data_IF_738468942927
#
_entry.id   IF_738468942927
#
_cell.length_a   1.000
_cell.length_b   1.000
_cell.length_c   1.000
_cell.angle_alpha   90.00
_cell.angle_beta   90.00
_cell.angle_gamma   90.00
#
_symmetry.space_group_name_H-M   'P 1'
#
loop_
_entity.id
_entity.type
_entity.pdbx_description
1 polymer ?
#
# COMPACT_ATOMS: atom_id res chain seq x y z
N UNK A 1 9.73 13.14 7.49
CA UNK A 1 10.66 12.04 7.16
C UNK A 1 10.95 11.99 5.51
N UNK A 2 12.33 11.25 5.43
CA UNK A 2 12.69 11.02 4.41
C UNK A 2 12.60 9.81 3.95
N UNK A 3 12.37 9.33 2.51
CA UNK A 3 12.11 7.95 2.05
C UNK A 3 13.43 7.68 1.45
N UNK A 4 13.59 6.19 2.11
CA UNK A 4 14.55 5.44 1.08
C UNK A 4 14.97 5.52 0.24
N UNK A 5 14.22 5.49 -0.89
CA UNK A 5 14.49 5.69 -2.35
C UNK A 5 13.53 6.57 -3.22
N UNK A 6 13.24 6.11 -4.31
CA UNK A 6 12.37 6.64 -5.46
C UNK A 6 11.52 5.59 -6.21
N UNK A 7 11.23 4.08 -5.59
CA UNK A 7 10.51 3.34 -6.01
C UNK A 7 9.87 2.56 -4.86
N UNK A 8 8.65 2.21 -5.19
CA UNK A 8 7.86 1.47 -4.43
C UNK A 8 8.37 0.15 -3.49
N UNK A 9 9.26 -0.53 -3.84
CA UNK A 9 9.75 -1.27 -3.25
C UNK A 9 10.55 -0.75 -2.28
N UNK A 10 11.37 -0.04 -2.58
CA UNK A 10 12.08 0.82 -1.37
C UNK A 10 11.76 1.29 -0.12
N UNK A 11 10.42 1.74 -0.41
CA UNK A 11 9.37 2.61 0.49
C UNK A 11 8.63 1.37 1.34
N UNK A 12 8.48 0.17 1.04
CA UNK A 12 7.90 -1.02 1.89
C UNK A 12 8.71 -1.48 2.43
N UNK A 13 10.49 -2.00 1.83
CA UNK A 13 11.26 -2.68 2.54
C UNK A 13 11.72 -1.81 3.81
N UNK A 14 11.65 -0.20 3.80
CA UNK A 14 11.96 0.81 4.56
C UNK A 14 10.98 0.72 5.15
N UNK A 15 9.63 0.66 5.00
CA UNK A 15 8.54 1.14 6.47
C UNK A 15 8.22 -0.02 7.17
N UNK A 16 8.03 -1.59 6.05
CA UNK A 16 7.59 -2.96 6.86
C UNK A 16 8.63 -3.70 7.35
N UNK A 17 10.13 -3.38 6.86
CA UNK A 17 11.36 -4.31 7.56
C UNK A 17 12.15 -3.60 8.14
N UNK A 18 12.12 -2.13 7.94
CA UNK A 18 13.12 -1.13 8.99
C UNK A 18 14.56 -1.07 8.44
N UNK A 19 14.89 -1.66 7.11
CA UNK A 19 16.12 -1.56 6.51
C UNK A 19 16.21 -0.64 5.39
N UNK A 20 17.36 0.21 5.37
CA UNK A 20 17.41 0.93 3.89
C UNK A 20 17.26 -0.19 2.96
N UNK A 21 16.81 0.46 1.49
CA UNK A 21 17.57 -0.75 0.29
C UNK A 21 18.40 0.04 -0.05
N UNK A 22 19.82 -1.12 -0.75
CA UNK A 22 20.99 -0.57 -1.03
C UNK A 22 20.81 -0.17 -2.31
N UNK A 23 21.68 0.85 -2.58
CA UNK A 23 21.70 1.29 -4.08
C UNK A 23 21.80 -0.06 -5.23
N UNK A 24 20.90 -0.05 -6.57
CA UNK A 24 21.01 -1.37 -7.11
C UNK A 24 20.81 -2.49 -6.93
N UNK A 25 20.20 -3.13 -5.53
CA UNK A 25 19.92 -4.13 -4.81
C UNK A 25 18.52 -4.31 -5.11
N UNK A 26 17.41 -5.10 -5.73
CA UNK A 26 15.95 -4.90 -5.41
C UNK A 26 15.85 -6.83 -4.54
N UNK A 27 15.34 -6.66 -3.19
CA UNK A 27 15.20 -7.07 -2.09
C UNK A 27 14.02 -8.11 -2.38
N UNK A 28 13.14 -7.74 -3.46
CA UNK A 28 11.88 -8.30 -3.80
C UNK A 28 12.38 -9.67 -4.70
N UNK A 29 13.20 -9.43 -5.50
CA UNK A 29 13.68 -10.01 -6.82
C UNK A 29 15.19 -10.93 -6.41
N UNK A 30 15.58 -11.32 -5.08
CA UNK A 30 16.78 -12.15 -5.14
C UNK A 30 16.10 -13.40 -4.99
N UNK A 31 17.11 -14.92 -5.81
CA UNK A 31 16.64 -16.08 -6.59
C UNK A 31 16.92 -16.10 -5.06
N UNK A 32 17.18 -16.01 -3.89
CA UNK A 32 17.05 -16.89 -2.41
C UNK A 32 16.28 -15.64 -1.96
N UNK A 33 14.74 -16.03 -1.51
CA UNK A 33 14.00 -15.25 -0.51
C UNK A 33 14.41 -14.91 0.83
N UNK A 34 15.58 -13.96 1.13
CA UNK A 34 15.45 -14.59 2.60
C UNK A 34 14.51 -13.69 3.51
N UNK A 35 14.75 -14.29 4.54
CA UNK A 35 13.04 -14.27 5.67
C UNK A 35 14.21 -12.77 6.01
N UNK A 36 13.11 -11.91 6.19
CA UNK A 36 14.04 -10.53 7.11
C UNK A 36 12.86 -10.27 8.95
N UNK A 37 13.27 -9.69 9.12
CA UNK A 37 12.41 -9.27 10.64
C UNK A 37 11.96 -7.97 10.35
N UNK A 38 10.55 -7.71 10.89
CA UNK A 38 9.75 -6.82 9.97
C UNK A 38 8.87 -6.71 11.51
N UNK A 39 7.66 -5.70 11.19
CA UNK A 39 6.74 -5.71 11.53
C UNK A 39 5.62 -6.64 11.54
N UNK A 40 5.55 -6.94 10.55
CA UNK A 40 4.91 -8.51 10.21
C UNK A 40 5.43 -9.71 11.24
N UNK A 41 6.32 -9.87 11.03
CA UNK A 41 7.07 -10.78 11.87
C UNK A 41 7.01 -10.53 13.42
N UNK A 42 6.80 -9.79 13.80
CA UNK A 42 7.12 -8.79 15.27
C UNK A 42 5.18 -9.02 15.73
N UNK A 43 4.70 -8.89 14.87
CA UNK A 43 2.93 -8.36 15.45
C UNK A 43 1.91 -10.20 15.02
N UNK A 44 2.96 -10.95 14.00
CA UNK A 44 2.33 -12.29 14.07
C UNK A 44 3.23 -13.09 15.03
N UNK A 45 3.90 -12.65 15.53
CA UNK A 45 4.44 -13.45 16.84
C UNK A 45 3.76 -13.17 18.40
N UNK A 46 3.07 -12.35 17.98
CA UNK A 46 2.24 -11.59 19.55
C UNK A 46 0.45 -11.73 18.90
N UNK A 47 0.48 -12.70 17.95
CA UNK A 47 -0.97 -13.46 17.68
C UNK A 47 -1.62 -12.07 16.46
N UNK A 48 -0.98 -11.44 15.97
CA UNK A 48 -1.98 -10.66 15.25
C UNK A 48 -1.90 -11.27 13.45
N UNK A 49 -3.02 -11.47 13.03
CA UNK A 49 -2.64 -11.93 11.61
C UNK A 49 -2.51 -10.05 10.78
N UNK A 50 -2.03 -10.75 9.58
CA UNK A 50 -0.98 -9.90 9.15
C UNK A 50 -1.47 -10.07 7.26
N UNK A 51 -2.20 -8.86 7.06
CA UNK A 51 -2.57 -8.03 5.99
C UNK A 51 -1.97 -7.81 5.00
N UNK A 52 -1.99 -7.45 3.78
CA UNK A 52 -1.84 -6.73 2.34
C UNK A 52 -2.27 -6.32 1.62
N UNK A 53 -3.02 -5.37 0.49
CA UNK A 53 -3.76 -4.95 0.22
C UNK A 53 -2.91 -4.16 -0.95
N UNK A 54 -3.07 -4.70 -2.23
CA UNK A 54 -2.07 -3.83 -3.48
C UNK A 54 -3.80 -3.85 -4.55
N UNK A 55 -3.56 -2.56 -5.32
CA UNK A 55 -4.88 -2.37 -6.42
C UNK A 55 -4.30 -3.40 -7.58
N UNK A 56 -3.29 -3.77 -7.57
CA UNK A 56 -2.56 -4.02 -9.58
C UNK A 56 -2.19 -5.83 -8.78
N UNK A 57 -1.67 -5.99 -9.86
CA UNK A 57 -0.59 -7.62 -9.95
C UNK A 57 0.45 -7.44 -9.15
N UNK A 58 -0.26 -8.63 -7.81
CA UNK A 58 1.30 -8.54 -7.11
C UNK A 58 2.28 -9.31 -7.35
N UNK A 59 2.32 -9.75 -8.62
CA UNK A 59 3.67 -11.08 -9.15
C UNK A 59 4.68 -9.65 -9.65
N UNK A 60 4.04 -8.16 -9.90
CA UNK A 60 4.53 -7.31 -10.20
C UNK A 60 5.70 -6.94 -8.62
N UNK A 61 7.07 -6.37 -9.28
CA UNK A 61 8.15 -6.68 -8.15
C UNK A 61 7.90 -8.30 -7.24
N UNK A 62 7.63 -9.33 -7.83
CA UNK A 62 7.64 -10.15 -7.08
C UNK A 62 6.96 -9.98 -5.48
N UNK A 63 6.33 -9.04 -5.21
CA UNK A 63 5.33 -8.36 -4.10
C UNK A 63 5.04 -9.47 -3.24
N UNK A 64 3.84 -10.36 -4.03
CA UNK A 64 3.24 -11.44 -3.18
C UNK A 64 4.48 -12.57 -2.75
N UNK A 65 5.17 -12.87 -3.45
CA UNK A 65 6.04 -13.84 -3.05
C UNK A 65 7.02 -13.27 -1.83
N UNK A 66 7.46 -12.20 -1.76
CA UNK A 66 8.03 -11.60 -0.67
C UNK A 66 7.47 -11.53 0.50
N UNK A 67 6.22 -10.44 0.05
CA UNK A 67 5.54 -10.55 1.72
C UNK A 67 5.20 -11.89 1.97
N UNK A 68 4.83 -12.77 1.49
CA UNK A 68 4.15 -14.22 2.27
C UNK A 68 5.65 -14.53 2.54
N UNK A 69 6.54 -15.23 2.33
CA UNK A 69 8.18 -15.19 2.64
C UNK A 69 8.31 -14.26 4.33
N UNK A 70 7.68 -13.48 4.11
CA UNK A 70 8.07 -12.45 5.03
C UNK A 70 7.11 -12.28 6.26
N UNK A 71 6.26 -13.43 6.44
CA UNK A 71 5.21 -13.27 7.43
C UNK A 71 3.73 -12.56 7.26
N UNK A 72 3.37 -12.06 5.89
CA UNK A 72 2.32 -11.92 5.34
C UNK A 72 1.55 -13.00 5.19
N UNK A 73 0.30 -13.18 6.16
CA UNK A 73 -0.73 -14.24 5.73
C UNK A 73 -1.82 -14.16 4.81
N UNK A 74 -1.77 -12.94 4.00
CA UNK A 74 -3.08 -12.71 3.32
C UNK A 74 -2.55 -12.21 2.34
N UNK A 75 -2.35 -11.45 0.98
CA UNK A 75 -2.44 -10.84 0.62
C UNK A 75 -3.62 -10.50 -0.82
N UNK A 76 -3.81 -9.51 -1.12
CA UNK A 76 -5.23 -8.74 -1.59
C UNK A 76 -4.76 -8.49 -2.84
N UNK A 77 -5.06 -8.59 -4.17
CA UNK A 77 -4.38 -7.92 -5.34
C UNK A 77 -5.35 -8.01 -6.09
N UNK A 78 -5.55 -7.50 -7.46
CA UNK A 78 -6.28 -7.81 -8.68
C UNK A 78 -7.57 -9.07 -8.97
N UNK A 79 -6.08 -10.55 -8.74
CA UNK A 79 -6.52 -11.41 -8.85
C UNK A 79 -7.54 -11.86 -7.90
N UNK A 80 -7.88 -11.17 -6.75
CA UNK A 80 -9.37 -11.13 -6.16
C UNK A 80 -10.13 -10.56 -6.52
N UNK A 81 -9.80 -9.07 -7.00
CA UNK A 81 -11.27 -8.09 -7.24
C UNK A 81 -11.81 -8.81 -8.54
N UNK A 82 -12.95 -8.20 -8.69
CA UNK A 82 -13.63 -8.31 -10.21
C UNK A 82 -12.97 -7.87 -11.41
N UNK A 83 -12.95 -8.81 -11.92
CA UNK A 83 -12.26 -8.06 -13.65
C UNK A 83 -12.80 -6.91 -14.01
N UNK A 84 -14.38 -6.47 -14.06
CA UNK A 84 -14.94 -5.13 -14.57
C UNK A 84 -14.53 -4.10 -13.17
N UNK A 85 -13.53 -3.83 -12.29
CA UNK A 85 -12.86 -2.66 -11.77
C UNK A 85 -11.65 -2.71 -11.48
N UNK A 86 -11.00 -3.81 -12.67
CA UNK A 86 -9.50 -3.34 -13.02
C UNK A 86 -9.72 -2.07 -14.24
N UNK A 87 -9.29 -1.36 -13.74
CA UNK A 87 -9.38 -0.08 -15.03
C UNK A 87 -7.95 0.64 -15.59
N UNK A 88 -6.65 -0.20 -15.27
CA UNK A 88 -5.87 0.25 -15.55
C UNK A 88 -4.88 -0.86 -15.50
N UNK A 89 -3.75 -0.31 -15.71
CA UNK A 89 -2.39 -1.43 -15.79
C UNK A 89 -2.19 -1.47 -14.03
N UNK A 90 -2.61 -0.71 -13.03
CA UNK A 90 -2.36 -0.51 -12.24
C UNK A 90 -3.19 -0.90 -11.37
N UNK A 91 -4.08 -1.65 -12.22
CA UNK A 91 -5.71 -2.43 -11.65
C UNK A 91 -6.91 -1.46 -11.13
N UNK A 92 -7.25 -1.78 -9.78
CA UNK A 92 -8.66 -1.18 -9.44
C UNK A 92 -8.33 0.42 -8.85
N UNK A 93 -9.51 0.72 -8.92
CA UNK A 93 -9.11 2.77 -8.55
C UNK A 93 -9.15 2.11 -6.84
N UNK A 94 -8.37 3.20 -5.92
CA UNK A 94 -8.09 3.20 -4.60
C UNK A 94 -9.47 3.26 -3.67
N UNK A 95 -10.42 3.83 -4.20
CA UNK A 95 -11.65 3.76 -3.16
C UNK A 95 -12.45 2.25 -3.29
N UNK A 96 -12.08 1.75 -4.45
CA UNK A 96 -12.54 0.70 -5.03
C UNK A 96 -11.77 -0.36 -3.61
N UNK A 97 -10.39 -0.87 -3.54
CA UNK A 97 -9.51 -1.13 -2.86
C UNK A 97 -9.86 -1.25 -1.01
N UNK A 98 -10.06 -0.28 -1.42
CA UNK A 98 -10.25 0.34 0.59
C UNK A 98 -11.68 -0.17 0.61
N UNK A 99 -12.71 -0.12 -0.38
CA UNK A 99 -14.48 -0.49 0.21
C UNK A 99 -13.90 -1.63 0.38
N UNK A 100 -13.67 -2.78 -1.12
CA UNK A 100 -13.05 -4.51 -0.82
C UNK A 100 -12.17 -5.03 0.44
N UNK A 101 -11.55 -3.72 0.91
CA UNK A 101 -10.95 -4.08 2.25
C UNK A 101 -12.00 -4.34 3.79
N UNK A 102 -12.62 -3.43 3.67
CA UNK A 102 -13.42 -3.32 5.04
C UNK A 102 -14.40 -4.53 5.10
N UNK A 103 -15.24 -5.35 4.79
CA UNK A 103 -15.47 -6.15 5.03
C UNK A 103 -14.58 -7.90 5.26
N UNK A 104 -13.30 -7.47 4.51
CA UNK A 104 -11.87 -8.50 5.15
C UNK A 104 -11.88 -8.27 6.45
N UNK A 105 -11.70 -7.08 6.39
CA UNK A 105 -11.02 -6.52 7.62
C UNK A 105 -12.04 -7.02 9.04
N UNK A 106 -13.27 -6.69 8.39
CA UNK A 106 -14.56 -7.55 9.66
C UNK A 106 -14.40 -8.81 9.82
N UNK A 107 -13.99 -9.59 8.99
CA UNK A 107 -14.03 -11.01 9.44
C UNK A 107 -12.44 -11.30 10.06
N UNK A 108 -11.99 -10.66 9.87
CA UNK A 108 -10.76 -11.09 10.98
C UNK A 108 -11.05 -10.85 12.06
N UNK A 109 -11.29 -9.06 12.64
CA UNK A 109 -11.79 -8.71 13.49
C UNK A 109 -12.81 -9.73 14.53
N UNK A 110 -13.83 -10.43 13.42
CA UNK A 110 -14.91 -11.38 13.55
C UNK A 110 -14.69 -12.38 14.47
N UNK A 111 -12.97 -13.06 14.51
CA UNK A 111 -11.69 -13.77 14.79
C UNK A 111 -11.62 -13.90 16.23
N UNK A 112 -11.54 -12.69 16.76
CA UNK A 112 -11.47 -11.95 17.93
C UNK A 112 -9.70 -11.96 18.12
N UNK A 113 -8.81 -11.87 16.48
CA UNK A 113 -7.83 -11.61 16.96
C UNK A 113 -7.27 -10.02 16.17
N UNK A 114 -6.14 -9.58 17.05
CA UNK A 114 -5.86 -8.52 16.12
C UNK A 114 -5.20 -8.56 14.93
N UNK A 115 -5.60 -7.18 14.44
CA UNK A 115 -4.78 -7.76 12.98
C UNK A 115 -3.70 -6.29 12.26
N UNK A 116 -2.63 -5.98 11.83
CA UNK A 116 -2.19 -5.50 10.65
C UNK A 116 -2.60 -5.51 9.08
N UNK A 117 -3.22 -4.44 8.92
CA UNK A 117 -3.48 -4.21 7.43
C UNK A 117 -2.35 -2.84 7.19
N UNK A 118 -1.91 -3.35 5.84
CA UNK A 118 -1.35 -2.86 4.69
C UNK A 118 -1.77 -2.48 3.62
N UNK A 119 -2.20 -1.30 3.58
CA UNK A 119 -3.10 -0.88 1.97
C UNK A 119 -2.18 0.12 1.25
N UNK A 120 -1.74 -0.37 -0.14
CA UNK A 120 -0.99 0.06 -0.72
C UNK A 120 -2.02 0.75 -2.00
N UNK A 121 -1.91 2.11 -2.20
CA UNK A 121 -2.50 2.98 -2.93
C UNK A 121 -1.55 2.79 -4.03
N UNK A 122 -2.30 3.39 -5.36
CA UNK A 122 -1.46 3.58 -6.58
C UNK A 122 -2.26 4.80 -7.23
N UNK A 123 -3.24 5.65 -6.92
CA UNK A 123 -4.17 6.47 -7.86
C UNK A 123 -3.22 7.67 -8.30
N UNK A 124 -2.11 8.17 -7.70
CA UNK A 124 -0.84 9.22 -7.34
C UNK A 124 0.14 8.27 -8.31
N UNK A 125 -0.11 7.79 -9.18
CA UNK A 125 1.09 7.29 -10.12
C UNK A 125 0.37 7.35 -11.85
N UNK A 126 1.51 7.19 -12.76
CA UNK A 126 1.11 7.22 -13.91
C UNK A 126 0.96 6.06 -14.63
N UNK A 127 -0.02 5.76 -15.33
CA UNK A 127 -1.41 6.62 -16.12
C UNK A 127 -2.16 7.50 -15.13
N UNK A 128 -2.28 8.24 -15.35
CA UNK A 128 -3.39 9.08 -14.19
C UNK A 128 -4.92 8.71 -14.51
N UNK A 129 -5.29 7.77 -13.83
CA UNK A 129 -6.85 7.52 -13.92
C UNK A 129 -7.51 7.88 -12.53
N UNK A 130 -8.94 8.79 -12.96
CA UNK A 130 -9.82 9.40 -12.43
C UNK A 130 -11.04 9.30 -12.62
N UNK A 131 -11.72 8.18 -11.59
CA UNK A 131 -13.57 7.43 -12.22
C UNK A 131 -14.21 8.65 -12.36
N UNK A 132 -14.76 8.47 -13.61
CA UNK A 132 -15.91 9.22 -14.13
C UNK A 132 -17.06 9.69 -13.02
N UNK A 133 -17.52 9.02 -11.70
CA UNK A 133 -18.08 9.69 -10.63
C UNK A 133 -17.57 10.39 -9.85
N UNK A 134 -15.81 10.95 -9.92
CA UNK A 134 -15.29 11.95 -8.83
C UNK A 134 -15.65 12.59 -9.59
N UNK A 135 -15.79 13.70 -9.34
CA UNK A 135 -15.52 15.02 -10.03
C UNK A 135 -14.28 16.28 -9.30
N UNK A 136 -13.12 15.76 -10.32
CA UNK A 136 -11.76 17.27 -9.26
C UNK A 136 -12.29 18.65 -9.73
N UNK A 137 -11.91 19.80 -8.99
CA UNK A 137 -11.89 20.66 -8.99
C UNK A 137 -10.35 21.35 -9.94
N UNK A 138 -9.16 20.63 -10.06
CA UNK A 138 -8.54 20.98 -10.79
C UNK A 138 -8.60 20.30 -12.48
N UNK A 139 -8.37 21.19 -13.09
CA UNK A 139 -8.36 20.47 -14.81
C UNK A 139 -6.65 19.73 -15.00
N UNK A 140 -5.55 20.11 -14.24
CA UNK A 140 -4.52 19.27 -14.22
C UNK A 140 -4.80 18.13 -13.66
N UNK A 141 -4.39 17.00 -14.48
CA UNK A 141 -4.64 15.43 -14.70
C UNK A 141 -3.80 15.00 -13.13
N UNK A 142 -2.55 15.65 -12.49
CA UNK A 142 -1.53 15.39 -11.70
C UNK A 142 -2.58 15.73 -10.38
N UNK A 143 -2.90 16.86 -9.86
CA UNK A 143 -3.73 17.74 -9.43
C UNK A 143 -5.15 17.11 -8.79
N UNK A 144 -5.74 16.24 -9.89
CA UNK A 144 -7.32 15.63 -10.00
C UNK A 144 -7.03 14.39 -9.15
N UNK A 145 -5.68 13.66 -9.82
CA UNK A 145 -5.75 12.62 -8.58
C UNK A 145 -5.46 12.37 -7.48
N UNK A 146 -4.21 13.71 -7.29
CA UNK A 146 -4.52 13.92 -5.81
C UNK A 146 -5.55 13.90 -5.09
N UNK A 147 -6.29 14.63 -5.50
CA UNK A 147 -7.98 15.24 -4.52
C UNK A 147 -8.37 13.76 -5.04
N UNK A 148 -8.80 12.96 -5.60
CA UNK A 148 -9.12 11.66 -6.14
C UNK A 148 -8.30 10.64 -4.78
N UNK A 149 -7.37 10.63 -4.90
CA UNK A 149 -6.16 10.69 -3.52
C UNK A 149 -7.07 10.49 -2.37
N UNK A 150 -7.10 11.69 -2.00
CA UNK A 150 -7.86 11.77 -0.52
C UNK A 150 -8.86 11.56 -0.85
N UNK A 151 -10.04 12.02 -1.53
CA UNK A 151 -11.80 11.95 -1.61
C UNK A 151 -11.35 10.00 -0.94
N UNK A 152 -10.78 9.28 -1.85
CA UNK A 152 -10.68 7.32 -1.56
C UNK A 152 -10.38 7.33 -0.04
N UNK A 153 -9.05 7.88 0.47
CA UNK A 153 -8.81 8.13 2.01
C UNK A 153 -10.05 8.65 2.32
N UNK A 154 -11.01 9.63 2.70
CA UNK A 154 -12.19 9.94 2.95
C UNK A 154 -13.13 8.66 2.94
N UNK A 155 -12.93 8.15 2.11
CA UNK A 155 -14.10 6.90 2.05
C UNK A 155 -14.42 5.84 2.83
N UNK A 156 -12.80 5.61 2.52
CA UNK A 156 -12.08 4.52 3.82
C UNK A 156 -12.28 4.98 5.35
N UNK A 157 -11.91 6.20 5.46
CA UNK A 157 -12.21 6.25 6.51
C UNK A 157 -13.87 6.51 7.46
N UNK A 158 -14.52 7.09 6.38
CA UNK A 158 -15.83 7.03 6.74
C UNK A 158 -16.60 5.32 6.99
N UNK A 159 -15.99 4.62 6.18
CA UNK A 159 -16.71 2.75 6.48
C UNK A 159 -15.97 2.51 7.75
N UNK A 160 -14.44 2.71 7.54
CA UNK A 160 -13.78 2.52 9.16
C UNK A 160 -14.91 2.75 10.18
N UNK A 161 -14.82 3.80 10.44
CA UNK A 161 -15.63 4.52 11.52
C UNK A 161 -16.74 3.67 11.83
N UNK A 162 -17.65 2.98 11.07
CA UNK A 162 -18.74 2.13 11.66
C UNK A 162 -18.17 0.90 11.64
N UNK A 163 -17.15 0.71 12.33
CA UNK A 163 -16.58 -0.85 12.31
C UNK A 163 -16.14 -0.11 14.04
N UNK A 164 -16.10 -2.06 14.46
CA UNK A 164 -16.17 -2.39 15.66
C UNK A 164 -15.07 -2.38 16.01
N UNK A 165 -13.64 -2.22 15.16
CA UNK A 165 -12.24 -2.39 15.36
C UNK A 165 -11.85 -0.64 15.15
N UNK A 166 -12.77 -0.18 14.59
CA UNK A 166 -11.90 1.49 14.46
C UNK A 166 -11.81 2.06 15.61
N UNK A 167 -11.96 1.94 16.94
CA UNK A 167 -11.71 2.78 18.29
C UNK A 167 -10.44 2.12 18.63
N UNK A 168 -9.92 0.87 18.24
CA UNK A 168 -8.52 0.56 19.23
C UNK A 168 -8.05 -0.02 17.87
N UNK A 169 -7.79 0.74 16.53
CA UNK A 169 -7.05 1.11 15.77
C UNK A 169 -5.84 1.89 15.31
N UNK A 170 -4.66 1.76 15.47
CA UNK A 170 -3.63 2.94 15.01
C UNK A 170 -4.05 2.92 13.69
N UNK A 171 -4.18 4.34 13.05
CA UNK A 171 -3.93 4.44 11.80
C UNK A 171 -2.86 5.36 11.06
N UNK A 172 -1.84 4.52 10.29
CA UNK A 172 -0.53 5.28 10.25
C UNK A 172 -0.63 5.60 8.50
N UNK A 173 -0.38 6.81 8.14
CA UNK A 173 -0.30 7.16 6.29
C UNK A 173 1.02 7.33 6.32
N UNK A 174 1.55 6.67 5.93
CA UNK A 174 3.34 7.23 5.05
C UNK A 174 3.27 7.05 3.54
N UNK A 175 3.98 7.90 3.27
CA UNK A 175 3.94 8.08 1.59
C UNK A 175 5.45 6.73 1.28
N UNK A 176 5.19 6.27 0.55
CA UNK A 176 6.89 4.74 0.41
C UNK A 176 7.68 5.66 -0.56
N UNK A 177 7.41 6.31 -1.34
CA UNK A 177 8.29 7.60 -1.73
C UNK A 177 7.94 8.86 -2.03
N UNK A 178 9.16 9.58 -2.81
CA UNK A 178 8.71 11.05 -3.05
C UNK A 178 8.49 11.04 -4.63
N UNK A 179 8.12 11.97 -5.14
CA UNK A 179 7.79 12.20 -6.77
C UNK A 179 9.15 12.67 -7.02
N UNK A 180 9.38 11.35 -8.64
CA UNK A 180 10.57 11.90 -9.25
C UNK A 180 10.57 13.34 -9.67
N UNK A 181 11.68 14.11 -9.23
CA UNK A 181 11.89 15.08 -9.58
C UNK A 181 12.12 16.09 -8.65
N UNK A 182 11.60 15.81 -7.89
CA UNK A 182 12.26 16.95 -5.97
C UNK A 182 12.99 16.39 -5.33
N UNK A 183 13.60 14.93 -5.51
CA UNK A 183 14.79 14.64 -4.64
C UNK A 183 16.00 14.35 -5.14
N UNK A 184 16.36 15.41 -6.42
CA UNK A 184 17.58 15.21 -7.23
C UNK A 184 18.38 16.39 -6.60
N UNK A 185 17.64 17.27 -6.11
CA UNK A 185 18.31 18.73 -5.92
C UNK A 185 18.65 18.92 -4.35
N UNK A 186 18.29 17.88 -3.52
CA UNK A 186 18.42 18.13 -1.78
C UNK A 186 20.25 17.55 -1.95
N UNK A 187 19.82 16.04 -2.47
CA UNK A 187 20.99 15.28 -2.18
C UNK A 187 22.74 15.79 -2.39
N UNK A 188 22.82 16.82 -3.63
CA UNK A 188 24.42 17.14 -3.98
C UNK A 188 24.73 18.42 -3.07
N UNK A 189 24.32 18.90 -1.83
CA UNK A 189 24.54 20.00 -1.11
C UNK A 189 25.46 19.60 0.12
N UNK A 190 25.38 18.67 0.68
CA UNK A 190 26.03 17.84 1.74
C UNK A 190 27.28 17.03 1.49
N UNK A 191 28.19 17.56 0.67
CA UNK A 191 29.50 17.53 0.56
C UNK A 191 31.00 18.61 0.64
#
# INVERSE_FOLDING_TARGET
AYTAGIHTYNGIYGTLFSYPSLYRQHPMKNCSMPKYHGIYSTLRKNGYSTLFFTTHDAQFDNMEGFMKANDCERVVSDADYPSEEIKTTLGVPDDFMFRYSVPILNDYAAKGKPFIATLMTSSDHGPYYVPDYFQPKSDDDRNAVIEYADYSLSVFLKEARKQSWFKNTLFVFIADHGAIGYCVYDMQLSY
#
